data_IF_371248233306
#
_entry.id   IF_371248233306
#
_cell.length_a   1.000
_cell.length_b   1.000
_cell.length_c   1.000
_cell.angle_alpha   90.00
_cell.angle_beta   90.00
_cell.angle_gamma   90.00
#
_symmetry.space_group_name_H-M   'P 1'
#
loop_
_entity.id
_entity.type
_entity.pdbx_description
1 polymer ?
#
# COMPACT_ATOMS: atom_id res chain seq x y z
N UNK A 1 4.47 -18.19 -16.65
CA UNK A 1 5.39 -17.94 -15.32
C UNK A 1 5.80 -16.31 -15.59
N UNK A 2 5.71 -16.00 -13.90
CA UNK A 2 5.23 -14.60 -13.62
C UNK A 2 6.64 -14.06 -13.21
N UNK A 3 6.91 -12.92 -14.32
CA UNK A 3 8.31 -12.57 -14.33
C UNK A 3 8.31 -11.03 -14.39
N UNK A 4 7.71 -10.76 -15.02
CA UNK A 4 7.34 -8.77 -14.65
C UNK A 4 6.02 -8.34 -14.19
N UNK A 5 5.94 -7.37 -13.25
CA UNK A 5 4.60 -7.24 -12.55
C UNK A 5 4.79 -5.85 -12.25
N UNK A 6 3.71 -5.11 -12.84
CA UNK A 6 3.47 -3.78 -12.82
C UNK A 6 2.81 -3.57 -11.55
N UNK A 7 2.63 -2.83 -10.58
CA UNK A 7 2.46 -2.80 -9.41
C UNK A 7 1.49 -1.32 -9.31
N UNK A 8 0.51 -1.01 -8.94
CA UNK A 8 -0.08 0.04 -8.76
C UNK A 8 -0.70 0.27 -7.57
N UNK A 9 -0.71 1.05 -6.76
CA UNK A 9 -0.71 2.10 -5.75
C UNK A 9 -2.03 3.33 -5.50
N UNK A 10 -2.59 3.67 -5.03
CA UNK A 10 -3.38 4.44 -5.05
C UNK A 10 -4.07 4.76 -3.58
N UNK A 11 -4.03 3.84 -2.60
CA UNK A 11 -4.29 3.80 -1.32
C UNK A 11 -4.52 5.43 -0.74
N UNK A 12 -3.70 6.18 -1.15
CA UNK A 12 -3.78 7.08 -0.36
C UNK A 12 -3.44 8.31 -1.54
N UNK A 13 -3.28 9.72 -0.60
CA UNK A 13 -2.81 10.73 -1.65
C UNK A 13 -1.78 10.76 -3.33
N UNK A 14 -0.96 10.00 -2.67
CA UNK A 14 -0.13 9.85 -3.52
C UNK A 14 -0.39 8.22 -4.28
N UNK A 15 0.15 8.65 -6.14
CA UNK A 15 -0.39 7.34 -6.70
C UNK A 15 1.57 6.90 -6.78
N UNK A 16 1.31 5.28 -6.88
CA UNK A 16 2.48 4.77 -6.78
C UNK A 16 2.64 3.85 -7.96
N UNK A 17 3.59 3.74 -8.69
CA UNK A 17 3.86 2.51 -9.89
C UNK A 17 5.12 2.13 -9.14
N UNK A 18 5.00 0.76 -9.30
CA UNK A 18 6.31 0.07 -9.44
C UNK A 18 6.51 -1.27 -10.53
N UNK A 19 7.60 -1.16 -11.32
CA UNK A 19 7.90 -2.33 -12.13
C UNK A 19 8.70 -3.07 -11.57
N UNK A 20 8.64 -4.78 -11.39
CA UNK A 20 9.67 -5.16 -10.75
C UNK A 20 9.58 -6.24 -12.26
N UNK A 21 11.42 -6.42 -12.38
CA UNK A 21 11.39 -8.29 -13.57
C UNK A 21 12.01 -8.72 -13.03
N UNK A 22 11.67 -10.09 -12.73
CA UNK A 22 12.49 -11.27 -12.19
C UNK A 22 13.04 -10.81 -10.66
N UNK A 23 12.42 -10.17 -9.93
CA UNK A 23 12.51 -9.68 -8.68
C UNK A 23 13.46 -8.71 -8.55
N UNK A 24 14.09 -8.09 -9.98
CA UNK A 24 14.74 -6.59 -9.66
C UNK A 24 13.84 -5.59 -10.11
N UNK A 25 13.56 -4.42 -9.11
CA UNK A 25 13.38 -3.07 -9.44
C UNK A 25 13.87 -2.46 -10.80
N UNK A 26 12.83 -2.06 -11.74
CA UNK A 26 13.24 -1.69 -12.76
C UNK A 26 13.06 -0.24 -12.68
N UNK A 27 11.92 0.29 -12.12
CA UNK A 27 11.30 1.77 -12.49
C UNK A 27 10.24 2.36 -11.61
N UNK A 28 10.49 3.35 -11.02
CA UNK A 28 8.83 3.72 -9.96
C UNK A 28 8.49 5.10 -10.55
N UNK A 29 7.38 5.39 -10.39
CA UNK A 29 6.85 6.52 -10.80
C UNK A 29 5.64 6.86 -8.95
N UNK A 30 6.23 7.90 -8.50
CA UNK A 30 5.96 8.39 -7.40
C UNK A 30 5.38 10.28 -7.33
N UNK A 31 3.97 10.20 -7.58
CA UNK A 31 3.28 11.25 -7.74
C UNK A 31 2.02 12.35 -6.94
N UNK A 32 2.03 13.07 -5.92
CA UNK A 32 0.31 13.56 -5.61
C UNK A 32 -0.46 13.77 -6.80
N UNK A 33 -1.29 13.08 -6.71
CA UNK A 33 -2.19 13.67 -7.81
C UNK A 33 -3.45 13.80 -6.95
N UNK A 34 -3.81 13.32 -5.40
CA UNK A 34 -4.50 13.68 -4.67
C UNK A 34 -5.88 13.39 -5.63
N UNK A 35 -6.99 14.10 -5.84
CA UNK A 35 -8.33 13.83 -6.60
C UNK A 35 -8.07 13.48 -7.66
N UNK A 36 -7.15 13.83 -8.68
CA UNK A 36 -6.93 13.72 -10.14
C UNK A 36 -6.50 12.53 -10.29
N UNK A 37 -6.53 11.95 -9.51
CA UNK A 37 -5.66 9.97 -9.47
C UNK A 37 -6.76 9.22 -10.96
N UNK A 38 -8.24 9.32 -10.29
CA UNK A 38 -9.11 8.68 -11.31
C UNK A 38 -9.04 9.01 -13.03
N UNK A 39 -8.48 10.24 -13.15
CA UNK A 39 -8.54 10.80 -14.28
C UNK A 39 -7.53 10.96 -15.38
N UNK A 40 -5.98 10.76 -14.37
CA UNK A 40 -4.61 10.81 -14.74
C UNK A 40 -4.01 9.53 -14.70
N UNK A 41 -4.02 8.65 -13.89
CA UNK A 41 -3.67 7.18 -13.78
C UNK A 41 -3.32 6.63 -15.14
N UNK A 42 -4.38 6.28 -15.99
CA UNK A 42 -4.16 6.16 -17.42
C UNK A 42 -2.68 6.05 -18.19
N UNK A 43 -3.12 7.70 -18.26
CA UNK A 43 -1.66 8.55 -18.86
C UNK A 43 -0.38 8.17 -17.81
N UNK A 44 -0.67 8.27 -16.70
CA UNK A 44 0.49 8.09 -15.90
C UNK A 44 1.13 6.69 -16.87
N UNK A 45 0.51 5.99 -16.45
CA UNK A 45 1.08 4.13 -16.43
C UNK A 45 1.59 4.03 -18.48
N UNK A 46 1.15 4.29 -19.23
CA UNK A 46 1.12 4.48 -20.08
C UNK A 46 2.78 5.34 -20.61
N UNK A 47 3.12 6.19 -19.57
CA UNK A 47 3.92 7.21 -19.63
C UNK A 47 5.01 6.32 -19.46
N UNK A 48 4.63 5.80 -18.03
CA UNK A 48 5.54 5.04 -17.27
C UNK A 48 6.12 3.96 -17.61
N UNK A 49 5.26 3.36 -18.65
CA UNK A 49 5.64 1.75 -19.10
C UNK A 49 6.46 2.20 -20.45
N UNK A 50 6.49 3.71 -20.96
CA UNK A 50 7.58 4.12 -22.13
C UNK A 50 8.70 4.32 -21.77
N UNK A 51 8.40 5.41 -20.59
CA UNK A 51 9.73 5.21 -20.11
C UNK A 51 10.82 4.29 -19.77
N UNK A 52 10.18 3.49 -18.77
CA UNK A 52 10.81 1.90 -18.77
C UNK A 52 11.53 1.03 -19.88
N UNK A 53 11.00 1.66 -21.11
CA UNK A 53 10.70 1.16 -22.63
C UNK A 53 10.26 -0.98 -22.39
N UNK A 54 9.32 -0.69 -21.64
CA UNK A 54 8.22 -2.02 -20.75
C UNK A 54 7.16 -1.70 -22.23
N UNK A 55 6.89 -2.50 -22.96
CA UNK A 55 5.83 -2.96 -23.51
C UNK A 55 4.37 -3.29 -22.73
N UNK A 56 3.23 -3.17 -22.47
CA UNK A 56 2.15 -3.67 -21.54
C UNK A 56 1.70 -4.93 -22.10
N UNK A 57 2.01 -5.21 -23.43
CA UNK A 57 2.23 -7.03 -23.09
C UNK A 57 2.94 -7.81 -22.82
N UNK A 58 4.34 -7.28 -22.13
CA UNK A 58 5.16 -7.99 -21.29
C UNK A 58 4.93 -7.76 -20.21
N UNK A 59 3.94 -7.78 -19.87
CA UNK A 59 3.60 -7.45 -18.28
C UNK A 59 2.78 -8.92 -17.92
N UNK A 60 3.02 -9.69 -16.81
CA UNK A 60 2.38 -10.77 -16.73
C UNK A 60 1.75 -11.07 -15.10
N UNK A 61 1.88 -9.99 -14.69
CA UNK A 61 0.84 -9.57 -13.37
C UNK A 61 0.28 -8.21 -13.22
N UNK A 62 -0.40 -8.11 -12.66
CA UNK A 62 -0.99 -6.67 -12.35
C UNK A 62 -0.83 -7.01 -10.37
N UNK A 63 0.14 -5.81 -10.00
CA UNK A 63 -0.28 -5.30 -8.31
C UNK A 63 -0.97 -4.67 -8.55
N UNK A 64 -1.82 -4.82 -7.19
CA UNK A 64 -2.90 -3.73 -6.97
C UNK A 64 -3.05 -3.99 -5.74
N UNK A 65 -3.20 -2.62 -4.92
CA UNK A 65 -3.53 -2.50 -3.77
C UNK A 65 -4.88 -2.95 -3.22
N UNK A 66 -5.25 -3.26 -2.66
CA UNK A 66 -6.68 -3.65 -2.04
C UNK A 66 -6.95 -3.29 -0.99
N UNK A 67 -6.22 -2.62 0.20
CA UNK A 67 -7.03 -1.85 1.17
C UNK A 67 -5.98 -2.81 2.61
N UNK A 68 -5.71 -1.66 3.90
CA UNK A 68 -6.78 -0.61 3.83
C UNK A 68 -6.17 0.97 3.05
N UNK A 69 -7.58 1.65 3.15
CA UNK A 69 -6.70 3.52 2.54
C UNK A 69 -7.95 4.35 2.42
N UNK A 70 -7.90 5.26 1.61
CA UNK A 70 -8.45 6.05 0.94
C UNK A 70 -9.70 5.55 0.13
N UNK A 71 -11.29 5.44 0.53
CA UNK A 71 -11.86 4.82 -0.10
C UNK A 71 -12.36 4.99 -1.45
N UNK A 72 -12.19 6.55 -1.90
CA UNK A 72 -11.93 6.93 -3.32
C UNK A 72 -11.13 6.48 -4.38
N UNK A 73 -9.39 6.32 -3.64
CA UNK A 73 -8.22 5.87 -3.95
C UNK A 73 -7.83 4.49 -4.02
N UNK A 74 -8.22 3.48 -3.32
CA UNK A 74 -8.77 2.28 -3.39
C UNK A 74 -9.33 2.07 -4.19
N UNK A 75 -10.59 2.30 -4.74
CA UNK A 75 -11.36 2.10 -6.15
C UNK A 75 -10.73 2.58 -7.12
N UNK A 76 -10.07 3.16 -7.29
CA UNK A 76 -9.11 4.09 -8.68
C UNK A 76 -8.11 3.04 -8.89
N UNK A 77 -7.60 2.53 -7.89
CA UNK A 77 -6.51 1.97 -8.56
C UNK A 77 -6.82 0.14 -8.18
N UNK A 78 -7.77 -0.11 -8.12
CA UNK A 78 -9.19 -1.37 -8.17
C UNK A 78 -9.63 -1.34 -9.15
N UNK A 79 -10.18 -0.29 -9.88
CA UNK A 79 -10.92 -0.18 -11.22
C UNK A 79 -10.16 -0.22 -12.35
N UNK A 80 -8.65 0.48 -12.60
CA UNK A 80 -7.68 0.56 -13.25
C UNK A 80 -7.39 -0.88 -13.34
N UNK A 81 -6.66 -1.37 -12.12
CA UNK A 81 -4.99 -2.35 -12.40
C UNK A 81 -6.21 -3.75 -12.47
N UNK A 82 -7.34 -4.02 -12.48
CA UNK A 82 -8.66 -5.26 -12.21
C UNK A 82 -8.89 -5.33 -13.47
N UNK A 83 -9.16 -3.97 -14.05
CA UNK A 83 -9.61 -3.80 -15.97
C UNK A 83 -8.43 -4.08 -17.17
N UNK A 84 -7.64 -3.55 -16.51
CA UNK A 84 -6.23 -3.50 -17.37
C UNK A 84 -5.46 -5.09 -17.30
N UNK A 85 -6.00 -6.01 -16.27
CA UNK A 85 -5.28 -7.46 -15.88
C UNK A 85 -6.40 -7.81 -16.72
N UNK A 86 -8.16 -7.57 -16.43
CA UNK A 86 -8.71 -8.40 -17.86
C UNK A 86 -8.64 -8.10 -19.13
N UNK A 87 -8.19 -7.10 -19.64
CA UNK A 87 -8.15 -6.93 -20.83
C UNK A 87 -6.48 -7.61 -21.68
N UNK A 88 -5.42 -7.97 -20.57
CA UNK A 88 -4.61 -8.58 -20.88
C UNK A 88 -4.56 -10.24 -20.38
N UNK A 89 -5.75 -10.54 -19.94
CA UNK A 89 -5.82 -12.15 -19.72
C UNK A 89 -4.88 -12.40 -18.79
N UNK A 90 -4.26 -11.22 -17.58
CA UNK A 90 -3.32 -12.05 -16.83
C UNK A 90 -3.71 -11.54 -15.46
N UNK A 91 -2.93 -12.49 -14.49
CA UNK A 91 -3.52 -12.62 -12.88
C UNK A 91 -3.14 -11.26 -12.35
N UNK A 92 -3.93 -10.71 -11.12
CA UNK A 92 -3.67 -10.04 -9.98
C UNK A 92 -3.17 -10.22 -8.89
N UNK A 93 -2.20 -9.96 -8.21
CA UNK A 93 -1.38 -9.79 -6.93
C UNK A 93 -2.23 -8.71 -6.01
N UNK A 94 -2.78 -9.32 -5.19
CA UNK A 94 -3.61 -8.24 -3.95
C UNK A 94 -2.56 -7.62 -2.76
N UNK A 95 -2.39 -6.28 -2.72
CA UNK A 95 -1.61 -5.82 -2.06
C UNK A 95 -1.96 -5.28 -0.84
N UNK A 96 -0.84 -5.24 -0.20
CA UNK A 96 -1.32 -4.34 1.83
C UNK A 96 -0.51 -3.24 1.02
N UNK A 97 -1.35 -2.35 1.09
CA UNK A 97 -0.50 -0.57 1.49
C UNK A 97 0.18 -0.64 2.40
N UNK A 98 -0.18 -0.69 3.67
CA UNK A 98 0.51 -0.81 5.38
C UNK A 98 1.56 -2.07 4.77
N UNK A 99 1.55 -3.16 4.12
CA UNK A 99 3.03 -3.29 4.13
C UNK A 99 3.56 -3.01 3.35
N UNK A 100 3.32 -2.61 2.01
CA UNK A 100 4.45 -1.75 1.19
C UNK A 100 4.83 -0.82 1.62
N UNK A 101 4.28 0.35 2.51
CA UNK A 101 4.64 1.00 3.24
C UNK A 101 5.84 0.91 4.40
N UNK A 102 5.78 -0.08 4.97
CA UNK A 102 6.52 -1.13 6.14
C UNK A 102 7.44 -1.06 5.69
N UNK A 103 7.92 -1.80 4.04
CA UNK A 103 9.00 -1.98 3.27
C UNK A 103 9.54 -0.56 2.82
N UNK A 104 9.14 -0.13 2.63
CA UNK A 104 9.14 1.64 2.01
C UNK A 104 10.48 1.97 3.40
N UNK A 105 9.60 2.30 4.13
CA UNK A 105 10.41 2.38 5.76
C UNK A 105 12.10 2.07 5.89
N UNK A 106 12.58 0.56 4.88
CA UNK A 106 13.45 -0.19 4.89
C UNK A 106 14.06 -0.22 6.78
N UNK A 107 13.17 -0.61 7.55
CA UNK A 107 13.89 -1.08 8.69
C UNK A 107 14.71 -2.33 8.22
N UNK A 108 16.00 -1.82 9.77
CA UNK A 108 17.21 -2.75 9.88
C UNK A 108 16.59 -4.07 10.91
N UNK A 109 17.24 -5.11 10.87
CA UNK A 109 16.85 -5.97 11.30
C UNK A 109 17.06 -6.31 12.73
N UNK A 110 16.05 -6.21 13.76
CA UNK A 110 16.02 -6.03 14.75
C UNK A 110 15.00 -5.06 15.05
N UNK A 111 14.28 -3.98 14.22
CA UNK A 111 13.63 -3.07 14.53
C UNK A 111 12.11 -3.58 14.25
N UNK A 112 11.35 -3.10 14.64
CA UNK A 112 10.10 -2.93 14.70
C UNK A 112 9.13 -1.50 13.66
N UNK A 113 8.31 -1.99 12.77
CA UNK A 113 7.85 -0.96 12.12
C UNK A 113 6.27 -0.75 12.10
N UNK A 114 5.39 0.41 12.55
CA UNK A 114 3.96 0.50 12.24
C UNK A 114 3.88 1.83 11.54
N UNK A 115 3.17 0.81 10.02
CA UNK A 115 2.75 1.42 9.47
C UNK A 115 1.34 2.19 9.29
N UNK A 116 1.65 3.61 9.44
CA UNK A 116 -0.44 4.07 9.69
C UNK A 116 -0.65 4.88 8.08
N UNK A 117 -1.65 4.60 7.79
CA UNK A 117 -2.78 5.36 6.97
C UNK A 117 -4.01 5.99 7.76
N UNK A 118 -3.95 7.27 6.97
CA UNK A 118 -5.42 7.89 8.13
C UNK A 118 -6.40 7.07 7.51
N UNK A 119 -7.48 7.05 8.46
CA UNK A 119 -8.67 6.74 8.74
C UNK A 119 -9.64 8.12 8.51
N UNK A 120 -10.99 7.34 8.10
CA UNK A 120 -12.21 8.22 8.34
C UNK A 120 -12.46 8.35 9.91
N UNK A 121 -12.90 9.74 10.89
CA UNK A 121 -13.83 10.13 11.77
C UNK A 121 -12.65 9.98 13.11
N UNK A 122 -11.55 10.37 12.78
CA UNK A 122 -10.22 9.94 13.60
C UNK A 122 -9.79 8.75 13.76
N UNK A 123 -10.01 8.01 13.28
CA UNK A 123 -8.75 6.56 13.47
C UNK A 123 -7.92 6.36 12.25
N UNK A 124 -6.84 5.40 12.36
CA UNK A 124 -6.23 5.05 12.07
C UNK A 124 -5.80 3.13 11.46
N UNK A 125 -5.71 3.50 10.11
CA UNK A 125 -5.26 2.09 9.67
C UNK A 125 -4.18 1.38 10.32
N UNK A 126 -3.73 0.72 10.66
CA UNK A 126 -2.08 0.39 10.91
C UNK A 126 -2.43 -1.31 10.81
N UNK A 127 -0.81 -1.65 11.34
CA UNK A 127 -0.40 -2.75 10.97
C UNK A 127 1.17 -2.61 11.48
N UNK A 128 1.57 -4.09 12.46
CA UNK A 128 2.57 -4.34 13.21
C UNK A 128 3.82 -5.18 12.72
N UNK A 129 4.72 -4.61 12.31
CA UNK A 129 5.98 -5.31 11.67
C UNK A 129 7.04 -5.44 12.85
N UNK A 130 7.88 -6.80 12.42
CA UNK A 130 8.95 -6.71 12.91
C UNK A 130 9.80 -7.05 11.69
N UNK A 131 11.47 -6.88 11.53
CA UNK A 131 12.16 -7.37 10.58
C UNK A 131 13.52 -8.21 11.67
N UNK A 132 13.16 -9.65 10.83
CA UNK A 132 14.57 -10.60 11.27
C UNK A 132 14.98 -10.98 10.13
N UNK A 133 15.85 -12.08 10.58
CA UNK A 133 17.19 -12.35 9.36
C UNK A 133 16.28 -13.26 7.82
N UNK A 134 15.23 -13.42 7.90
CA UNK A 134 13.72 -13.97 6.99
C UNK A 134 13.38 -12.85 6.22
N UNK A 135 12.60 -11.32 6.84
CA UNK A 135 12.37 -10.12 6.25
C UNK A 135 11.75 -9.84 7.42
N UNK A 136 11.10 -8.69 6.75
CA UNK A 136 9.55 -8.04 7.30
C UNK A 136 8.62 -9.15 7.37
N UNK A 137 8.04 -9.57 9.32
CA UNK A 137 7.15 -10.36 9.63
C UNK A 137 6.39 -9.79 10.43
N UNK A 138 4.80 -10.63 10.46
CA UNK A 138 3.48 -9.52 11.11
C UNK A 138 3.38 -9.53 12.70
N UNK A 139 3.36 -8.74 13.57
CA UNK A 139 3.40 -8.81 14.78
C UNK A 139 1.89 -8.62 15.46
N UNK A 140 1.32 -7.85 14.15
CA UNK A 140 -0.16 -7.79 14.31
C UNK A 140 -1.25 -7.34 13.31
N UNK A 141 -1.71 -7.75 12.30
CA UNK A 141 -2.91 -7.51 11.51
C UNK A 141 -3.27 -5.98 11.18
N UNK A 142 -3.33 -6.06 9.79
CA UNK A 142 -3.95 -4.48 9.26
C UNK A 142 -5.44 -5.14 9.87
N UNK A 143 -5.81 -3.19 10.54
CA UNK A 143 -6.87 -2.82 11.04
C UNK A 143 -7.33 -1.19 11.81
N UNK A 144 -8.52 -1.06 11.68
CA UNK A 144 -8.68 0.37 11.90
C UNK A 144 -8.21 0.13 13.69
N UNK A 145 -7.93 1.45 14.15
CA UNK A 145 -7.00 1.56 15.34
C UNK A 145 -7.42 2.75 15.69
N UNK A 146 -7.70 3.08 17.25
CA UNK A 146 -8.12 4.12 17.92
C UNK A 146 -6.14 4.89 18.35
N UNK A 147 -5.90 6.11 17.83
CA UNK A 147 -4.50 6.15 17.99
C UNK A 147 -4.09 6.49 19.72
N UNK A 148 -5.10 6.25 20.48
CA UNK A 148 -4.78 6.35 22.11
C UNK A 148 -4.04 5.01 21.85
N UNK A 149 -4.95 3.94 21.35
CA UNK A 149 -4.63 2.39 21.84
C UNK A 149 -3.53 2.12 21.19
N UNK A 150 -3.01 3.05 19.91
CA UNK A 150 -1.41 2.85 19.27
C UNK A 150 -0.96 3.59 20.05
N UNK A 151 -0.94 4.33 20.81
CA UNK A 151 0.10 4.73 21.71
C UNK A 151 0.49 4.38 22.94
N UNK A 152 -0.70 3.71 23.29
CA UNK A 152 -0.14 2.54 24.85
C UNK A 152 0.24 1.34 23.86
N UNK A 153 0.06 0.74 22.59
CA UNK A 153 0.87 -0.31 22.03
C UNK A 153 2.55 -0.12 21.22
N UNK A 154 2.80 1.35 21.59
CA UNK A 154 3.86 2.01 20.82
C UNK A 154 4.71 1.84 22.09
N UNK A 155 4.09 2.29 23.78
CA UNK A 155 4.39 2.52 24.75
C UNK A 155 5.70 1.24 25.26
N UNK A 156 4.84 -0.35 24.70
CA UNK A 156 5.62 -1.29 24.69
C UNK A 156 6.92 -1.97 23.29
N UNK A 157 6.67 -0.82 22.58
CA UNK A 157 7.29 -1.20 21.59
C UNK A 157 8.50 0.02 21.16
N UNK A 158 8.58 1.09 21.85
CA UNK A 158 9.88 2.36 22.44
C UNK A 158 10.56 1.64 23.46
N UNK A 159 10.48 0.65 24.14
CA UNK A 159 11.27 -0.31 24.79
C UNK A 159 12.61 -0.67 23.98
N UNK A 160 11.96 -1.14 22.46
CA UNK A 160 12.66 -2.46 21.58
C UNK A 160 12.71 -1.55 20.16
N UNK A 161 13.70 -0.42 19.99
CA UNK A 161 13.52 -0.17 18.30
C UNK A 161 12.45 0.15 17.61
N UNK A 162 11.44 0.59 17.61
CA UNK A 162 10.55 0.36 17.08
C UNK A 162 10.50 2.14 16.28
N UNK A 163 9.73 2.13 15.18
CA UNK A 163 9.19 3.23 14.92
C UNK A 163 8.12 3.65 13.80
N UNK A 164 7.18 4.54 14.05
CA UNK A 164 6.14 5.09 13.04
C UNK A 164 6.22 5.19 11.85
N UNK A 165 5.78 5.14 10.88
CA UNK A 165 5.56 5.56 9.49
C UNK A 165 4.22 5.80 8.47
N UNK A 166 4.33 6.98 8.06
CA UNK A 166 3.12 7.27 7.26
C UNK A 166 3.38 8.18 6.39
N UNK A 167 2.73 8.61 5.53
CA UNK A 167 2.11 9.59 4.56
C UNK A 167 1.79 11.07 4.67
N UNK A 168 0.69 11.00 5.86
CA UNK A 168 0.39 12.30 6.12
C UNK A 168 0.97 12.72 8.06
N UNK A 169 1.56 14.15 7.89
CA UNK A 169 1.64 14.46 9.15
C UNK A 169 0.64 15.20 9.95
N UNK A 170 -0.51 15.09 9.39
CA UNK A 170 -1.57 15.46 9.94
C UNK A 170 -2.53 14.23 10.37
N UNK A 171 -2.05 13.31 11.24
CA UNK A 171 -3.26 12.05 11.80
C UNK A 171 -4.17 13.16 12.16
N UNK A 172 -5.28 14.03 11.68
CA UNK A 172 -6.29 14.87 12.28
C UNK A 172 -6.81 14.40 13.35
N UNK A 173 -6.65 15.18 14.67
CA UNK A 173 -7.11 14.54 15.40
C UNK A 173 -6.11 13.75 16.74
N UNK A 174 -5.10 13.52 16.60
CA UNK A 174 -3.84 13.13 17.41
C UNK A 174 -2.73 13.61 16.69
N UNK A 175 -1.83 14.37 18.68
CA UNK A 175 -0.70 14.58 18.04
C UNK A 175 0.40 13.62 18.52
N UNK A 176 0.45 13.03 17.89
CA UNK A 176 1.22 11.66 17.07
C UNK A 176 2.27 12.50 16.45
N UNK A 177 2.51 13.73 15.58
CA UNK A 177 3.41 14.25 15.18
C UNK A 177 5.03 14.46 16.03
N UNK A 178 4.80 13.83 17.25
CA UNK A 178 6.09 13.77 18.52
C UNK A 178 6.11 11.93 18.37
N UNK A 179 5.51 11.55 17.74
CA UNK A 179 5.63 9.83 17.34
C UNK A 179 5.78 9.76 16.39
N UNK A 180 6.03 9.59 15.16
CA UNK A 180 5.88 9.96 13.57
C UNK A 180 8.03 9.88 13.22
N UNK A 181 8.24 8.87 13.29
CA UNK A 181 9.88 9.26 12.72
C UNK A 181 10.16 9.21 11.53
N UNK A 182 9.05 8.68 11.04
CA UNK A 182 9.30 8.70 8.96
C UNK A 182 8.11 9.65 7.94
N UNK A 183 7.69 10.17 7.60
CA UNK A 183 6.97 11.16 6.22
C UNK A 183 7.34 10.34 5.01
N UNK A 184 7.02 9.10 4.55
CA UNK A 184 6.99 8.77 3.40
C UNK A 184 5.86 8.34 2.77
N UNK A 185 6.42 8.45 1.03
CA UNK A 185 5.09 7.18 0.50
C UNK A 185 5.83 6.27 0.63
N UNK A 186 4.65 4.86 0.33
CA UNK A 186 4.92 3.54 -0.12
C UNK A 186 5.96 3.60 -1.36
N UNK A 187 6.12 4.17 -2.18
CA UNK A 187 7.25 4.53 -3.32
C UNK A 187 7.37 3.06 -4.30
N UNK A 188 6.83 3.23 -5.32
CA UNK A 188 7.29 2.62 -6.70
C UNK A 188 7.98 1.03 -6.71
N UNK A 189 9.14 1.16 -5.87
CA UNK A 189 10.16 0.43 -5.49
C UNK A 189 10.03 -0.79 -4.54
N UNK A 190 8.99 -0.40 -3.39
CA UNK A 190 8.58 -0.95 -2.19
C UNK A 190 7.93 -1.62 -2.62
N UNK A 191 6.76 -0.61 -3.54
CA UNK A 191 5.58 -1.35 -4.08
C UNK A 191 5.51 -3.12 -4.81
N UNK A 192 6.66 -2.77 -5.99
CA UNK A 192 6.75 -3.57 -6.52
C UNK A 192 7.56 -4.74 -6.06
N UNK A 193 8.52 -4.70 -5.10
CA UNK A 193 9.39 -5.41 -4.29
C UNK A 193 8.07 -6.05 -3.68
N UNK A 194 7.08 -5.57 -2.94
CA UNK A 194 5.84 -6.28 -2.45
C UNK A 194 5.12 -6.98 -3.52
N UNK A 195 4.95 -6.99 -4.87
CA UNK A 195 4.28 -7.35 -5.54
C UNK A 195 4.93 -8.43 -5.83
N UNK A 196 6.29 -8.61 -6.14
CA UNK A 196 7.20 -10.16 -6.28
C UNK A 196 6.67 -11.15 -4.95
N UNK A 197 7.10 -10.30 -3.73
CA UNK A 197 7.03 -11.60 -2.99
C UNK A 197 5.92 -12.00 -2.64
N UNK A 198 4.71 -11.64 -2.93
CA UNK A 198 3.07 -12.36 -3.17
C UNK A 198 2.94 -12.50 -4.36
N UNK A 199 4.01 -13.08 -5.71
CA UNK A 199 3.60 -13.33 -6.70
C UNK A 199 2.81 -14.90 -6.53
N UNK A 200 2.94 -15.56 -5.98
CA UNK A 200 2.57 -16.97 -5.58
C UNK A 200 0.95 -16.70 -4.78
N UNK A 201 0.90 -15.59 -4.11
CA UNK A 201 -1.02 -15.54 -4.01
C UNK A 201 -1.74 -14.61 -5.18
N UNK A 202 -1.18 -14.79 -6.62
CA UNK A 202 -1.93 -14.47 -7.53
C UNK A 202 -3.53 -15.30 -7.69
N UNK A 203 -4.58 -13.71 -8.17
CA UNK A 203 -6.12 -14.33 -8.19
C UNK A 203 -6.39 -13.78 -9.59
N UNK A 204 -7.58 -14.70 -9.96
CA UNK A 204 -8.44 -14.26 -10.96
C UNK A 204 -8.74 -12.43 -11.15
N UNK A 205 -8.59 -11.87 -12.08
CA UNK A 205 -9.39 -10.31 -12.24
C UNK A 205 -10.83 -10.78 -11.49
N UNK A 206 -11.51 -11.44 -11.52
CA UNK A 206 -12.92 -11.34 -10.85
C UNK A 206 -13.10 -12.12 -9.47
N UNK A 207 -11.76 -12.38 -9.16
CA UNK A 207 -11.64 -12.67 -7.32
C UNK A 207 -11.48 -11.11 -7.04
N UNK A 208 -11.08 -10.26 -7.48
CA UNK A 208 -10.24 -9.30 -6.62
C UNK A 208 -10.88 -8.52 -6.03
N UNK A 209 -11.51 -8.01 -4.48
CA UNK A 209 -12.01 -7.28 -3.75
C UNK A 209 -11.56 -6.50 -3.00
N UNK A 210 -11.78 -5.37 -2.63
CA UNK A 210 -11.16 -4.35 -1.57
C UNK A 210 -11.19 -5.09 -0.22
N UNK A 211 -10.64 -4.71 0.70
CA UNK A 211 -10.47 -5.01 2.03
C UNK A 211 -10.85 -3.82 2.82
N UNK A 212 -12.41 -3.70 3.17
CA UNK A 212 -12.76 -2.74 4.01
C UNK A 212 -12.81 -3.22 5.09
N UNK A 213 -12.28 -2.63 6.08
CA UNK A 213 -11.69 -2.63 7.69
C UNK A 213 -12.52 -1.62 8.33
N UNK A 214 -13.90 -0.96 8.01
CA UNK A 214 -14.78 -0.35 8.48
C UNK A 214 -16.30 -0.61 7.66
N UNK A 215 -17.21 -1.30 7.91
CA UNK A 215 -18.35 -0.98 7.30
C UNK A 215 -18.85 0.29 6.16
N UNK A 216 -19.13 0.10 5.29
CA UNK A 216 -19.81 1.44 4.16
C UNK A 216 -20.88 1.71 4.94
N UNK A 217 -20.59 2.68 5.79
CA UNK A 217 -21.52 3.20 6.70
C UNK A 217 -23.15 3.23 6.34
N UNK A 218 -23.76 2.47 6.17
CA UNK A 218 -25.12 2.65 6.44
C UNK A 218 -24.53 3.35 7.95
N UNK A 219 -24.96 4.95 7.70
CA UNK A 219 -24.66 5.50 8.86
C UNK A 219 -25.95 5.51 10.28
N UNK A 220 -25.28 5.62 11.21
CA UNK A 220 -25.61 5.18 12.59
C UNK A 220 -27.36 6.06 12.25
N UNK A 221 -27.76 5.66 11.71
CA UNK A 221 -29.61 5.82 12.37
C UNK A 221 -29.78 5.20 13.48
N UNK A 222 -29.29 5.53 14.44
CA UNK A 222 -29.73 5.29 16.02
C UNK A 222 -30.91 6.64 16.22
N UNK A 223 -32.10 5.63 15.79
CA UNK A 223 -33.48 6.16 16.38
C UNK A 223 -33.27 6.95 17.90
#
# INVERSE_FOLDING_TARGET
>A
MIRRILAIDCSNRFTCLGLVDEGMPVSEFNVDLGRSQGSLLPSCVDSFLKNSGTSIENIDAIGVTVGPGYFTGIRVALSYGVGLAKGLDIPVVPLSPLEALARAARPSVGERVIPCIRAGQGALYCAGFFVDQTGLNEIFAEGERDPEELSSAMSDIDATAGFVVTEERTLVGFDVSSKIDKLICIGGFALGETAWLHRAEVRSPHEIQARYYRSPGLGNFSK
#
